data_IF_766102188494
#
_entry.id   IF_766102188494
#
_cell.length_a   1.000
_cell.length_b   1.000
_cell.length_c   1.000
_cell.angle_alpha   90.00
_cell.angle_beta   90.00
_cell.angle_gamma   90.00
#
_symmetry.space_group_name_H-M   'P 1'
#
loop_
_entity.id
_entity.type
_entity.pdbx_description
1 polymer ?
#
# COMPACT_ATOMS: atom_id res chain seq x y z
N UNK A 1 -25.46 11.91 1.68
CA UNK A 1 -24.80 12.80 0.83
C UNK A 1 -25.03 12.50 -0.21
N UNK A 2 -24.88 13.26 -1.36
CA UNK A 2 -25.28 13.35 -2.49
C UNK A 2 -24.31 12.86 -3.59
N UNK A 3 -25.19 12.57 -5.35
CA UNK A 3 -23.81 12.05 -6.34
C UNK A 3 -22.72 13.30 -6.38
N UNK A 4 -22.80 14.92 -6.46
CA UNK A 4 -22.07 15.35 -6.24
C UNK A 4 -20.24 15.12 -5.20
N UNK A 5 -20.87 15.02 -4.01
CA UNK A 5 -20.47 15.07 -3.04
C UNK A 5 -19.96 13.63 -3.08
N UNK A 6 -20.04 12.67 -3.14
CA UNK A 6 -19.43 11.33 -3.97
C UNK A 6 -18.03 11.50 -5.06
N UNK A 7 -18.31 11.98 -6.15
CA UNK A 7 -17.48 12.36 -7.09
C UNK A 7 -16.90 13.36 -6.71
N UNK A 8 -16.78 14.19 -6.09
CA UNK A 8 -15.79 15.45 -5.59
C UNK A 8 -14.71 14.38 -4.68
N UNK A 9 -15.26 13.44 -3.69
CA UNK A 9 -14.56 13.04 -3.05
C UNK A 9 -13.47 11.66 -4.04
N UNK A 10 -14.12 11.42 -4.82
CA UNK A 10 -13.30 10.30 -5.41
C UNK A 10 -12.29 10.59 -6.36
N UNK A 11 -12.67 12.27 -6.84
CA UNK A 11 -11.49 13.23 -7.75
C UNK A 11 -10.15 13.59 -6.63
N UNK A 12 -11.01 13.97 -5.57
CA UNK A 12 -9.64 14.59 -4.68
C UNK A 12 -9.17 13.06 -3.59
N UNK A 13 -9.50 11.79 -4.34
CA UNK A 13 -8.36 11.11 -3.75
C UNK A 13 -7.71 9.98 -4.83
N UNK A 14 -8.04 10.07 -6.26
CA UNK A 14 -7.60 10.16 -7.02
C UNK A 14 -6.00 10.87 -7.06
N UNK A 15 -6.77 12.32 -6.85
CA UNK A 15 -5.30 13.56 -7.05
C UNK A 15 -4.39 13.23 -5.97
N UNK A 16 -4.98 12.79 -4.78
CA UNK A 16 -3.84 12.43 -3.63
C UNK A 16 -2.74 11.12 -3.91
N UNK A 17 -3.53 10.27 -4.69
CA UNK A 17 -2.73 9.37 -5.26
C UNK A 17 -1.75 9.24 -6.81
N UNK A 18 -1.97 9.90 -7.15
CA UNK A 18 -1.43 10.91 -8.40
C UNK A 18 -0.18 11.08 -7.53
N UNK A 19 -0.44 12.23 -6.62
CA UNK A 19 0.65 13.12 -6.24
C UNK A 19 1.54 12.54 -5.32
N UNK A 20 1.27 11.53 -4.86
CA UNK A 20 2.02 10.17 -4.18
C UNK A 20 3.28 9.58 -5.08
N UNK A 21 2.45 8.70 -6.42
CA UNK A 21 3.22 8.16 -7.38
C UNK A 21 4.20 9.16 -8.04
N UNK A 22 3.83 10.99 -8.28
CA UNK A 22 4.77 11.84 -8.28
C UNK A 22 6.34 11.67 -7.34
N UNK A 23 5.95 11.63 -6.29
CA UNK A 23 7.03 11.33 -5.58
C UNK A 23 8.52 10.47 -5.84
N UNK A 24 7.58 9.38 -6.30
CA UNK A 24 8.39 7.52 -6.19
C UNK A 24 9.72 8.00 -6.84
N UNK A 25 10.75 7.57 -6.87
CA UNK A 25 11.63 7.14 -7.93
C UNK A 25 11.41 6.06 -9.20
N UNK A 26 12.48 5.61 -10.07
CA UNK A 26 11.64 4.67 -10.65
C UNK A 26 11.88 3.11 -10.21
N UNK A 27 12.91 3.36 -9.12
CA UNK A 27 12.96 1.79 -8.48
C UNK A 27 11.62 1.35 -7.59
N UNK A 28 11.51 2.35 -6.66
CA UNK A 28 10.52 2.54 -6.18
C UNK A 28 9.18 2.58 -6.96
N UNK A 29 8.92 2.87 -8.26
CA UNK A 29 7.81 2.69 -8.92
C UNK A 29 7.93 1.30 -9.34
N UNK A 30 9.15 0.56 -10.38
CA UNK A 30 8.94 -0.75 -10.15
C UNK A 30 8.23 -1.51 -8.95
N UNK A 31 9.37 -1.57 -7.87
CA UNK A 31 8.92 -1.92 -7.21
C UNK A 31 7.11 -2.09 -6.52
N UNK A 32 6.92 -0.78 -6.57
CA UNK A 32 5.69 -1.00 -6.69
C UNK A 32 4.25 -1.73 -7.48
N UNK A 33 5.10 -1.83 -8.57
CA UNK A 33 4.09 -2.53 -9.75
C UNK A 33 4.79 -4.33 -9.77
N UNK A 34 5.51 -4.45 -8.77
CA UNK A 34 6.10 -5.90 -8.75
C UNK A 34 4.93 -6.49 -7.45
N UNK A 35 4.92 -5.41 -6.83
CA UNK A 35 3.95 -5.88 -5.46
C UNK A 35 2.36 -6.38 -6.13
N UNK A 36 2.04 -5.61 -7.43
CA UNK A 36 0.92 -6.18 -7.83
C UNK A 36 0.86 -6.89 -8.48
N UNK A 37 1.80 -7.81 -9.27
CA UNK A 37 1.84 -8.92 -9.84
C UNK A 37 1.62 -9.85 -9.29
N UNK A 38 0.82 -10.77 -9.77
CA UNK A 38 -0.02 -12.39 -9.65
C UNK A 38 0.90 -13.04 -10.63
N UNK A 39 1.70 -14.07 -9.77
CA UNK A 39 2.42 -15.20 -10.58
C UNK A 39 1.67 -15.81 -11.32
N UNK A 40 2.09 -16.37 -12.33
CA UNK A 40 1.40 -17.52 -12.73
C UNK A 40 1.22 -18.82 -12.10
N UNK A 41 -0.29 -19.28 -12.31
CA UNK A 41 -0.58 -20.20 -11.27
C UNK A 41 -1.60 -19.54 -10.01
N UNK A 42 -0.74 -18.42 -9.36
CA UNK A 42 -1.03 -18.00 -8.14
C UNK A 42 -2.56 -17.27 -8.17
N UNK A 43 -3.37 -17.16 -7.01
CA UNK A 43 -4.38 -16.32 -6.75
C UNK A 43 -3.98 -15.02 -6.14
N UNK A 44 -2.64 -14.93 -5.18
CA UNK A 44 -2.44 -13.70 -4.48
C UNK A 44 -1.01 -12.90 -5.14
N UNK A 45 -1.23 -12.31 -5.33
CA UNK A 45 0.08 -11.26 -5.57
C UNK A 45 1.18 -11.03 -3.97
N UNK A 46 1.87 -10.25 -4.28
CA UNK A 46 3.20 -10.23 -2.88
C UNK A 46 1.99 -8.92 -1.99
N UNK A 47 1.60 -8.22 -2.77
CA UNK A 47 0.70 -7.22 -1.87
C UNK A 47 -0.14 -7.98 -0.74
N UNK A 48 -0.95 -8.71 -1.77
CA UNK A 48 -2.06 -9.54 -0.64
C UNK A 48 -1.83 -10.32 0.14
N UNK A 49 -0.25 -10.99 -0.14
CA UNK A 49 0.83 -11.76 1.18
C UNK A 49 0.82 -11.34 2.50
N UNK A 50 1.86 -9.30 2.24
CA UNK A 50 1.72 -8.73 3.07
C UNK A 50 0.56 -8.70 4.22
N UNK A 51 -0.59 -8.11 3.43
CA UNK A 51 -1.82 -8.01 4.03
C UNK A 51 -2.54 -8.94 4.55
N UNK A 52 -1.97 -10.29 4.46
CA UNK A 52 -2.62 -11.60 5.10
C UNK A 52 -2.87 -11.64 6.65
N UNK A 53 -3.55 -11.22 7.52
CA UNK A 53 -3.67 -11.43 9.17
C UNK A 53 -3.23 -13.23 9.14
N UNK A 54 -2.33 -13.51 10.61
CA UNK A 54 -2.52 -14.95 10.91
C UNK A 54 -3.97 -15.71 10.53
N UNK A 55 -3.92 -16.87 10.87
CA UNK A 55 -4.84 -17.65 10.86
C UNK A 55 -5.19 -18.20 12.09
N UNK A 56 -4.68 -17.83 12.74
CA UNK A 56 -4.41 -18.54 14.02
C UNK A 56 -3.92 -18.02 15.56
N UNK A 57 -4.59 -17.78 16.50
CA UNK A 57 -3.66 -16.57 17.48
C UNK A 57 -2.89 -17.55 18.23
N UNK A 58 -1.81 -17.46 17.84
CA UNK A 58 -0.75 -18.50 18.44
C UNK A 58 0.85 -18.07 17.90
N UNK A 59 1.75 -18.43 18.81
CA UNK A 59 3.29 -17.46 18.58
C UNK A 59 3.61 -18.32 17.21
N UNK A 60 3.81 -19.10 17.10
CA UNK A 60 3.85 -19.69 15.29
C UNK A 60 3.28 -18.99 14.02
N UNK A 61 1.85 -19.05 14.36
CA UNK A 61 1.08 -18.30 13.14
C UNK A 61 1.00 -16.82 13.17
N UNK A 62 1.47 -16.17 14.41
CA UNK A 62 2.24 -14.57 14.59
C UNK A 62 3.79 -14.42 13.45
N UNK A 63 4.77 -15.10 14.26
CA UNK A 63 5.72 -15.31 13.35
C UNK A 63 5.83 -15.54 11.96
N UNK A 64 4.64 -16.90 11.39
CA UNK A 64 4.65 -16.43 9.78
C UNK A 64 3.72 -15.51 9.25
N UNK A 65 2.96 -15.10 9.79
CA UNK A 65 2.14 -13.52 9.05
C UNK A 65 3.44 -12.37 9.66
N UNK A 66 4.31 -12.21 10.31
CA UNK A 66 5.34 -11.39 10.22
C UNK A 66 6.36 -11.32 9.48
N UNK A 67 7.07 -12.74 9.10
CA UNK A 67 7.99 -12.60 8.23
C UNK A 67 7.48 -11.74 6.90
N UNK A 68 6.49 -12.04 6.09
CA UNK A 68 6.32 -11.26 4.69
C UNK A 68 6.78 -9.91 5.35
N UNK A 69 6.02 -9.20 6.18
CA UNK A 69 6.34 -7.65 7.12
C UNK A 69 7.94 -7.52 6.65
N UNK A 70 8.76 -8.19 7.27
CA UNK A 70 10.62 -8.17 7.17
C UNK A 70 10.83 -7.60 5.99
N UNK A 71 9.79 -7.37 5.02
CA UNK A 71 10.54 -6.84 3.54
C UNK A 71 10.57 -5.68 3.40
N UNK A 72 9.24 -5.40 3.82
CA UNK A 72 9.08 -4.20 3.82
C UNK A 72 9.66 -2.77 3.63
N UNK A 73 11.08 -2.86 4.80
CA UNK A 73 12.09 -1.96 4.81
C UNK A 73 12.68 -1.77 3.65
N UNK A 74 12.88 -2.73 2.72
CA UNK A 74 13.66 -3.27 1.50
C UNK A 74 12.89 -2.15 0.63
N UNK A 75 11.46 -1.97 0.50
CA UNK A 75 11.05 -1.63 -0.58
C UNK A 75 11.23 0.30 -0.13
N UNK A 76 12.06 0.35 0.62
CA UNK A 76 12.73 1.80 0.88
C UNK A 76 11.32 3.32 0.74
N UNK A 77 10.08 2.92 0.45
CA UNK A 77 8.50 3.63 0.69
C UNK A 77 9.37 5.08 1.88
N UNK A 78 9.65 4.23 3.39
CA UNK A 78 9.46 5.13 4.24
C UNK A 78 10.38 6.66 4.32
N UNK A 79 11.25 6.30 2.74
CA UNK A 79 12.37 7.98 2.61
C UNK A 79 11.22 8.46 1.92
N UNK A 80 10.17 8.68 1.36
CA UNK A 80 9.19 9.28 0.22
C UNK A 80 8.82 10.34 1.29
N UNK A 81 9.39 11.42 0.67
CA UNK A 81 8.97 12.76 1.44
C UNK A 81 7.52 13.07 0.80
N UNK A 82 6.42 12.58 1.90
CA UNK A 82 4.88 12.95 1.78
C UNK A 82 4.59 14.55 2.37
N UNK A 83 5.07 15.29 2.86
CA UNK A 83 5.02 16.84 2.78
C UNK A 83 3.99 17.39 2.35
N UNK A 84 4.27 17.15 1.13
CA UNK A 84 3.54 17.55 -0.15
C UNK A 84 1.73 17.78 0.17
N UNK A 85 1.65 16.11 0.64
CA UNK A 85 0.62 15.84 1.17
C UNK A 85 -0.35 16.00 2.88
N UNK A 86 -1.19 16.51 2.90
CA UNK A 86 -1.49 17.01 3.78
C UNK A 86 -1.89 15.91 5.14
N UNK A 87 -1.16 15.47 6.21
CA UNK A 87 -0.92 14.84 7.06
C UNK A 87 -2.80 14.14 7.02
N UNK A 88 -3.48 14.60 7.21
CA UNK A 88 -5.09 14.19 7.49
C UNK A 88 -5.42 13.25 6.06
N UNK A 89 -4.97 13.79 5.61
CA UNK A 89 -5.41 13.02 4.05
C UNK A 89 -4.86 11.70 3.87
N UNK A 90 -3.27 11.24 4.86
CA UNK A 90 -2.48 9.80 4.68
C UNK A 90 -3.74 9.30 5.64
N UNK A 91 -3.96 9.93 6.78
CA UNK A 91 -4.80 9.32 8.39
C UNK A 91 -6.34 8.80 8.04
N UNK A 92 -6.86 9.84 7.13
CA UNK A 92 -8.12 8.84 6.50
C UNK A 92 -8.16 7.76 6.24
N UNK A 93 -7.08 7.37 5.67
CA UNK A 93 -6.78 6.32 4.51
C UNK A 93 -6.42 4.94 4.95
N UNK A 94 -5.69 5.00 6.16
CA UNK A 94 -4.92 4.10 7.75
C UNK A 94 -6.63 3.45 8.36
#
# INVERSE_FOLDING_TARGET
MTRLARLVGSCQEAAVVGTLHRLLDDDQGAALGELLEVPEGNRNSQLDQLRRPPTRVSGPAMVDALQPASEIPGLRFAEVDTEVVPPRRLAERL
#
